data_IF_291007102877
#
_entry.id   IF_291007102877
#
_cell.length_a   1.000
_cell.length_b   1.000
_cell.length_c   1.000
_cell.angle_alpha   90.00
_cell.angle_beta   90.00
_cell.angle_gamma   90.00
#
_symmetry.space_group_name_H-M   'P 1'
#
loop_
_entity.id
_entity.type
_entity.pdbx_description
1 polymer ?
#
# COMPACT_ATOMS: atom_id res chain seq x y z
N UNK A 1 13.12 19.07 -13.78
CA UNK A 1 13.61 18.73 -12.41
C UNK A 1 12.30 17.47 -11.85
N UNK A 2 12.58 16.12 -11.32
CA UNK A 2 11.68 15.57 -11.25
C UNK A 2 11.73 15.44 -9.70
N UNK A 3 10.51 16.04 -9.27
CA UNK A 3 10.41 16.01 -7.46
C UNK A 3 10.40 14.83 -6.81
N UNK A 4 10.86 14.76 -6.36
CA UNK A 4 11.70 13.32 -5.44
C UNK A 4 10.18 13.01 -4.11
N UNK A 5 10.54 12.23 -3.63
CA UNK A 5 9.76 11.70 -2.52
C UNK A 5 9.87 12.49 -1.51
N UNK A 6 9.73 13.56 -1.16
CA UNK A 6 9.91 14.56 0.04
C UNK A 6 8.48 14.75 0.63
N UNK A 7 7.50 15.04 -0.29
CA UNK A 7 6.12 14.91 0.42
C UNK A 7 5.31 13.69 0.00
N UNK A 8 6.17 12.43 -0.36
CA UNK A 8 5.49 11.16 -0.57
C UNK A 8 4.63 10.54 0.69
N UNK A 9 3.21 10.70 1.08
CA UNK A 9 2.48 9.71 1.99
C UNK A 9 2.71 8.55 1.72
N UNK A 10 3.46 7.53 3.45
CA UNK A 10 3.31 6.45 3.26
C UNK A 10 1.34 5.69 3.15
N UNK A 11 1.61 4.32 1.54
CA UNK A 11 0.90 4.25 1.25
C UNK A 11 0.72 2.63 2.22
N UNK A 12 -0.50 2.31 2.51
CA UNK A 12 -1.27 1.05 3.30
C UNK A 12 -1.67 0.38 2.26
N UNK A 13 -1.95 -0.86 2.53
CA UNK A 13 -3.19 -1.60 1.65
C UNK A 13 -2.51 -3.18 1.83
N UNK A 14 -3.77 -4.16 1.45
CA UNK A 14 -4.03 -5.55 1.65
C UNK A 14 -3.62 -6.02 0.02
N UNK A 15 -2.72 -6.92 -0.05
CA UNK A 15 -2.77 -7.78 -1.35
C UNK A 15 -3.06 -9.32 -0.73
N UNK A 16 -3.78 -9.41 -2.22
CA UNK A 16 -4.85 -10.94 -2.32
C UNK A 16 -3.53 -12.10 -2.91
N UNK A 17 -2.72 -12.71 -2.38
CA UNK A 17 -2.05 -13.57 -2.57
C UNK A 17 -2.50 -14.98 -3.10
N UNK A 18 -1.83 -15.25 -4.51
CA UNK A 18 -1.70 -16.46 -5.09
C UNK A 18 -0.86 -16.78 -5.76
N UNK A 19 -0.61 -18.46 -5.93
CA UNK A 19 1.10 -19.26 -6.30
C UNK A 19 0.48 -19.23 -7.82
N UNK A 20 1.37 -18.66 -8.75
CA UNK A 20 1.93 -18.31 -10.16
C UNK A 20 1.26 -19.98 -10.63
N UNK A 21 0.22 -19.68 -11.33
CA UNK A 21 0.32 -21.44 -12.42
C UNK A 21 1.07 -21.37 -13.22
N UNK A 22 1.36 -22.81 -12.41
CA UNK A 22 2.34 -23.66 -13.70
C UNK A 22 1.22 -24.16 -14.56
N UNK A 23 1.02 -23.77 -15.43
CA UNK A 23 -0.31 -24.25 -16.52
C UNK A 23 0.04 -25.68 -16.57
N UNK A 24 -0.26 -26.87 -15.87
CA UNK A 24 -0.29 -28.04 -16.07
C UNK A 24 -1.41 -28.66 -14.44
N UNK A 25 -1.72 -28.33 -13.65
CA UNK A 25 -2.50 -29.14 -12.95
C UNK A 25 -3.62 -28.06 -12.39
N UNK A 26 -4.88 -28.41 -12.75
CA UNK A 26 -6.09 -28.11 -12.27
C UNK A 26 -6.26 -28.99 -10.69
N UNK A 27 -5.77 -28.29 -9.95
CA UNK A 27 -6.23 -28.15 -8.25
C UNK A 27 -6.55 -26.93 -7.87
N UNK A 28 -7.65 -26.50 -7.65
CA UNK A 28 -7.83 -25.43 -7.23
C UNK A 28 -7.35 -25.29 -5.95
N UNK A 29 -6.54 -25.79 -5.36
CA UNK A 29 -6.40 -25.89 -3.92
C UNK A 29 -5.96 -23.88 -3.38
N UNK A 30 -7.24 -23.92 -3.05
CA UNK A 30 -6.95 -22.39 -2.33
C UNK A 30 -6.11 -22.16 -1.20
N UNK A 31 -4.49 -21.69 -1.64
CA UNK A 31 -4.32 -21.99 -0.78
C UNK A 31 -4.44 -20.76 0.32
N UNK A 32 -4.41 -20.76 1.54
CA UNK A 32 -5.62 -20.14 2.30
C UNK A 32 -4.36 -18.65 2.91
N UNK A 33 -3.76 -18.21 2.29
CA UNK A 33 -2.74 -17.23 2.75
C UNK A 33 -3.07 -16.81 3.89
N UNK A 34 -1.98 -16.16 5.13
CA UNK A 34 -2.34 -15.03 5.54
C UNK A 34 -2.77 -13.60 5.27
N UNK A 35 -3.51 -12.96 5.50
CA UNK A 35 -3.73 -11.24 4.92
C UNK A 35 -2.34 -10.79 4.82
N UNK A 36 -2.01 -10.99 3.62
CA UNK A 36 -0.75 -9.93 3.27
C UNK A 36 -0.92 -8.46 3.26
N UNK A 37 -0.36 -7.73 4.64
CA UNK A 37 -0.17 -6.41 3.96
C UNK A 37 0.90 -5.68 3.33
N UNK A 38 0.81 -4.64 2.58
CA UNK A 38 1.51 -3.97 2.10
C UNK A 38 2.27 -2.69 2.46
N UNK A 39 3.46 -2.20 2.70
CA UNK A 39 3.37 -0.38 2.67
C UNK A 39 4.33 0.10 1.73
N UNK A 40 4.01 1.43 1.33
CA UNK A 40 5.10 2.17 0.76
C UNK A 40 5.83 3.15 1.31
N UNK A 41 6.70 3.34 1.39
CA UNK A 41 7.32 4.37 2.14
C UNK A 41 8.91 5.22 1.18
N UNK A 42 8.88 6.58 1.28
CA UNK A 42 9.86 7.15 0.93
C UNK A 42 11.41 6.92 2.09
N UNK A 43 12.34 6.27 1.57
CA UNK A 43 13.67 5.88 2.35
C UNK A 43 14.23 7.10 2.37
N UNK A 44 14.15 7.65 1.31
CA UNK A 44 15.07 9.37 1.23
C UNK A 44 14.10 9.89 0.21
N UNK A 45 14.58 11.08 -0.22
CA UNK A 45 14.22 12.04 -1.28
C UNK A 45 14.55 11.13 -3.23
N UNK A 46 15.39 10.20 -3.06
CA UNK A 46 15.49 9.69 -4.44
C UNK A 46 14.85 7.77 -4.36
N UNK A 47 14.54 7.23 -3.05
CA UNK A 47 14.09 6.06 -3.21
C UNK A 47 13.03 5.56 -2.49
N UNK A 48 12.28 5.13 -3.26
CA UNK A 48 10.92 3.93 -2.38
C UNK A 48 11.10 3.21 -1.95
N UNK A 49 10.40 2.54 -0.90
CA UNK A 49 10.85 0.97 -0.14
C UNK A 49 9.47 0.08 0.09
N UNK A 50 9.44 -0.68 -0.32
CA UNK A 50 8.13 -1.77 -0.67
C UNK A 50 8.04 -2.82 0.28
N UNK A 51 7.44 -3.00 1.10
CA UNK A 51 6.98 -4.42 2.28
C UNK A 51 6.04 -4.96 2.00
N UNK A 52 6.20 -5.91 1.73
CA UNK A 52 5.01 -6.72 2.00
C UNK A 52 5.19 -7.94 2.71
N UNK A 53 4.05 -8.30 3.70
CA UNK A 53 4.17 -8.98 4.95
C UNK A 53 2.79 -9.75 5.27
N UNK A 54 2.92 -11.32 5.53
CA UNK A 54 2.30 -11.55 6.17
C UNK A 54 1.94 -11.77 8.00
N UNK A 55 2.97 -11.17 8.24
CA UNK A 55 3.30 -10.82 9.70
C UNK A 55 4.04 -12.54 10.14
N UNK A 56 4.26 -13.61 9.55
CA UNK A 56 4.47 -14.97 9.87
C UNK A 56 5.65 -15.11 9.00
N UNK A 57 5.42 -15.90 7.98
CA UNK A 57 6.74 -16.88 7.34
C UNK A 57 6.82 -15.53 6.22
N UNK A 58 6.28 -14.87 5.84
CA UNK A 58 6.62 -13.96 4.57
C UNK A 58 6.84 -12.65 4.37
N UNK A 59 8.09 -12.02 4.91
CA UNK A 59 8.15 -10.73 3.98
C UNK A 59 8.64 -10.31 3.17
N UNK A 60 9.21 -9.72 2.48
CA UNK A 60 9.42 -9.27 1.07
C UNK A 60 9.56 -7.79 0.94
N UNK A 61 10.62 -7.44 0.74
CA UNK A 61 11.18 -6.05 -0.13
C UNK A 61 11.20 -5.71 -1.26
N UNK A 62 11.04 -4.40 -2.00
CA UNK A 62 11.83 -4.08 -2.75
C UNK A 62 12.16 -2.37 -2.49
N UNK A 63 13.68 -1.87 -3.07
CA UNK A 63 13.52 -0.60 -3.21
C UNK A 63 13.45 0.10 -4.67
N UNK A 64 13.29 1.17 -4.94
CA UNK A 64 13.00 1.46 -6.26
C UNK A 64 13.62 2.65 -6.24
N UNK A 65 15.06 3.14 -7.12
CA UNK A 65 15.03 4.92 -7.41
C UNK A 65 13.88 5.42 -8.07
N UNK A 66 14.25 6.66 -8.76
CA UNK A 66 13.38 7.60 -9.30
C UNK A 66 13.67 6.95 -10.50
N UNK A 67 15.07 6.89 -11.06
CA UNK A 67 15.60 6.20 -12.48
C UNK A 67 14.73 4.99 -12.50
N UNK A 68 14.53 3.94 -11.85
CA UNK A 68 13.93 2.83 -11.94
C UNK A 68 12.49 2.98 -12.56
N UNK A 69 12.12 3.44 -11.61
CA UNK A 69 10.33 4.00 -11.85
C UNK A 69 10.11 4.54 -13.08
N UNK A 70 11.25 5.51 -13.53
CA UNK A 70 10.70 5.92 -14.83
C UNK A 70 11.18 5.34 -15.43
N UNK A 71 12.42 4.05 -15.83
CA UNK A 71 12.25 2.97 -16.31
C UNK A 71 10.98 2.30 -16.84
N UNK A 72 10.37 1.89 -15.40
CA UNK A 72 8.98 1.23 -15.19
C UNK A 72 7.80 2.41 -15.89
N UNK A 73 7.66 3.12 -16.00
CA UNK A 73 6.80 4.17 -16.41
C UNK A 73 6.84 3.93 -18.11
N UNK A 74 8.09 4.25 -18.41
CA UNK A 74 8.25 4.38 -19.94
C UNK A 74 8.30 2.92 -20.67
N UNK A 75 8.22 1.91 -19.77
CA UNK A 75 8.40 -0.01 -20.09
C UNK A 75 6.92 -0.04 -20.13
N UNK A 76 6.08 0.36 -19.00
CA UNK A 76 4.21 0.05 -18.96
C UNK A 76 3.49 1.32 -19.90
N UNK A 77 4.64 2.17 -20.72
CA UNK A 77 3.58 3.35 -21.52
C UNK A 77 2.93 3.79 -21.06
N UNK A 78 2.79 4.47 -19.77
CA UNK A 78 2.24 5.65 -18.93
C UNK A 78 2.71 6.98 -19.69
N UNK A 79 2.20 7.57 -20.24
CA UNK A 79 2.57 9.08 -20.69
C UNK A 79 2.21 10.20 -19.34
N UNK A 80 3.08 10.83 -19.39
CA UNK A 80 2.56 12.47 -18.79
C UNK A 80 4.00 12.82 -18.38
N UNK A 81 3.74 13.58 -17.17
CA UNK A 81 4.82 14.09 -16.07
C UNK A 81 5.29 12.99 -15.23
N UNK A 82 6.01 13.49 -14.28
CA UNK A 82 6.75 11.86 -13.03
C UNK A 82 6.04 12.56 -12.37
N UNK A 83 5.32 13.75 -11.73
CA UNK A 83 4.14 13.44 -10.68
C UNK A 83 2.86 12.66 -11.05
N UNK A 84 2.28 13.19 -12.33
CA UNK A 84 1.04 12.24 -12.75
C UNK A 84 1.68 10.76 -12.67
N UNK A 85 2.87 10.50 -12.81
CA UNK A 85 2.85 8.74 -13.17
C UNK A 85 3.14 8.10 -11.27
N UNK A 86 3.67 9.14 -10.27
CA UNK A 86 3.26 8.89 -9.09
C UNK A 86 2.11 8.73 -8.62
N UNK A 87 1.35 9.33 -8.56
CA UNK A 87 -0.30 10.00 -8.44
C UNK A 87 -0.86 8.14 -9.07
N UNK A 88 -0.52 7.96 -10.60
CA UNK A 88 -1.13 6.47 -10.93
C UNK A 88 -0.26 5.54 -10.10
N UNK A 89 0.98 5.89 -9.89
CA UNK A 89 1.07 4.77 -8.88
C UNK A 89 0.31 4.67 -7.32
N UNK A 90 0.43 5.61 -6.77
CA UNK A 90 -0.52 5.59 -5.83
C UNK A 90 -2.19 4.85 -5.93
N UNK A 91 -2.78 5.77 -7.00
CA UNK A 91 -3.56 4.97 -7.27
C UNK A 91 -3.81 3.52 -7.13
N UNK A 92 -3.08 3.14 -8.21
CA UNK A 92 -2.92 1.95 -8.12
C UNK A 92 -2.89 0.66 -7.31
N UNK A 93 -2.01 1.09 -6.20
CA UNK A 93 -1.93 0.34 -5.01
C UNK A 93 -3.04 0.88 -3.98
N UNK A 94 -4.01 2.24 -4.09
CA UNK A 94 -5.25 2.49 -3.48
C UNK A 94 -6.14 1.67 -3.76
N UNK A 95 -6.04 1.07 -4.88
CA UNK A 95 -6.88 0.30 -5.18
C UNK A 95 -7.03 -1.24 -5.09
N UNK A 96 -8.67 -1.80 -4.89
CA UNK A 96 -8.82 -2.93 -4.48
C UNK A 96 -8.28 -4.26 -5.17
N UNK A 97 -7.52 -3.80 -6.50
CA UNK A 97 -7.03 -4.79 -7.24
C UNK A 97 -5.23 -5.00 -6.62
N UNK A 98 -4.90 -5.06 -6.01
CA UNK A 98 -3.56 -5.67 -5.61
C UNK A 98 -3.54 -7.28 -5.32
N UNK A 99 -2.65 -7.46 -6.31
CA UNK A 99 -1.95 -9.19 -5.98
C UNK A 99 -0.94 -9.50 -5.97
N UNK A 100 -0.90 -10.17 -4.66
CA UNK A 100 0.61 -10.68 -5.05
C UNK A 100 0.91 -12.34 -5.37
N UNK A 101 1.66 -12.47 -6.27
CA UNK A 101 2.19 -13.12 -7.16
C UNK A 101 3.23 -14.06 -6.53
N UNK A 102 3.37 -15.44 -6.00
CA UNK A 102 4.41 -15.75 -5.06
C UNK A 102 4.61 -16.82 -6.01
N UNK A 103 5.79 -17.12 -6.42
CA UNK A 103 6.25 -18.13 -6.97
C UNK A 103 7.79 -18.99 -5.83
N UNK A 104 7.65 -20.41 -6.28
CA UNK A 104 8.56 -21.39 -6.16
C UNK A 104 9.75 -21.43 -6.73
N UNK A 105 10.88 -21.84 -6.52
CA UNK A 105 11.88 -21.99 -7.27
C UNK A 105 11.83 -23.77 -8.17
N UNK A 106 11.72 -24.02 -9.46
CA UNK A 106 11.60 -25.41 -9.92
C UNK A 106 12.90 -25.90 -9.56
N UNK A 107 13.17 -27.44 -8.75
CA UNK A 107 13.91 -28.22 -8.65
C UNK A 107 14.87 -27.83 -7.55
N UNK A 108 16.14 -29.33 -6.97
CA UNK A 108 15.68 -30.28 -7.15
C UNK A 108 16.65 -30.56 -5.85
N UNK A 109 15.98 -31.55 -5.19
CA UNK A 109 16.81 -32.56 -4.17
C UNK A 109 17.14 -31.73 -2.77
N UNK A 110 16.21 -32.60 -1.73
CA UNK A 110 16.75 -32.97 -0.52
C UNK A 110 16.70 -31.74 1.12
N UNK A 111 15.76 -31.88 1.41
CA UNK A 111 15.80 -31.07 2.68
C UNK A 111 15.41 -29.57 3.03
N UNK A 112 14.02 -29.39 3.34
CA UNK A 112 13.60 -28.60 4.49
C UNK A 112 13.35 -27.00 3.89
N UNK A 113 12.88 -26.63 2.72
CA UNK A 113 12.69 -25.20 3.05
C UNK A 113 11.41 -25.76 1.43
N UNK A 114 9.97 -25.85 1.57
CA UNK A 114 8.57 -25.55 1.20
C UNK A 114 8.03 -24.04 0.93
N UNK A 115 9.01 -23.53 0.22
CA UNK A 115 8.42 -21.63 0.35
C UNK A 115 8.46 -21.13 -0.89
N UNK A 116 8.02 -20.09 -0.72
CA UNK A 116 7.94 -19.28 -1.74
C UNK A 116 9.41 -18.76 -1.89
N UNK A 117 10.21 -18.46 -2.87
CA UNK A 117 11.35 -17.96 -3.38
C UNK A 117 11.63 -16.20 -4.27
N UNK A 118 10.23 -16.55 -4.31
CA UNK A 118 10.08 -14.80 -4.93
C UNK A 118 8.80 -14.81 -5.15
N UNK A 119 8.48 -13.26 -5.11
CA UNK A 119 7.40 -12.64 -5.11
C UNK A 119 7.30 -11.41 -6.14
N UNK A 120 5.77 -11.33 -6.41
CA UNK A 120 5.78 -10.33 -7.41
C UNK A 120 4.27 -9.32 -7.06
N UNK A 121 4.70 -8.32 -6.70
CA UNK A 121 3.41 -6.92 -6.69
C UNK A 121 2.73 -6.72 -7.65
N UNK A 122 1.25 -6.63 -7.99
CA UNK A 122 0.78 -6.29 -9.30
C UNK A 122 -0.47 -5.90 -9.32
N UNK A 123 -0.38 -4.68 -9.63
CA UNK A 123 -1.87 -3.94 -9.27
C UNK A 123 -1.83 -2.99 -10.93
N UNK A 124 -3.17 -2.54 -10.55
CA UNK A 124 -4.11 -1.72 -11.85
C UNK A 124 -4.66 -0.84 -11.09
N UNK A 125 -4.95 0.70 -11.88
CA UNK A 125 -5.32 1.62 -11.39
C UNK A 125 -7.27 1.30 -11.72
N UNK A 126 -7.38 0.70 -12.87
CA UNK A 126 -8.53 0.09 -13.37
C UNK A 126 -9.22 -0.55 -14.19
N UNK A 127 -9.79 -1.80 -14.46
CA UNK A 127 -10.22 -2.31 -15.08
C UNK A 127 -9.47 -1.91 -16.80
N UNK A 128 -8.49 -2.14 -17.80
CA UNK A 128 -7.95 -1.93 -19.18
C UNK A 128 -6.82 -0.68 -18.95
N UNK A 129 -6.02 -0.51 -17.62
CA UNK A 129 -5.00 0.66 -17.30
C UNK A 129 -3.60 -0.56 -17.34
N UNK A 130 -2.49 0.48 -17.43
CA UNK A 130 -1.91 -0.35 -17.42
C UNK A 130 -1.23 -0.90 -16.33
N UNK A 131 -0.76 -1.97 -16.22
CA UNK A 131 -0.37 -2.76 -15.20
C UNK A 131 1.10 -2.16 -14.38
N UNK A 132 1.21 -1.85 -13.23
CA UNK A 132 2.84 -2.05 -12.36
C UNK A 132 3.07 -3.23 -11.65
N UNK A 133 3.92 -3.81 -11.89
CA UNK A 133 4.43 -5.48 -11.63
C UNK A 133 5.90 -4.93 -11.12
N UNK A 134 5.89 -5.23 -9.39
CA UNK A 134 7.45 -4.86 -8.68
C UNK A 134 7.47 -6.30 -8.28
N UNK A 135 8.57 -6.62 -8.64
CA UNK A 135 9.18 -7.68 -8.05
C UNK A 135 9.92 -7.39 -6.98
N UNK A 136 9.73 -8.79 -5.75
CA UNK A 136 9.93 -8.22 -4.64
C UNK A 136 11.37 -9.33 -3.91
N UNK A 137 11.62 -9.17 -3.14
CA UNK A 137 13.12 -9.85 -2.46
C UNK A 137 12.50 -11.08 -1.26
N UNK A 138 13.02 -11.98 -0.98
CA UNK A 138 12.11 -12.77 0.27
C UNK A 138 13.73 -11.94 1.34
N UNK A 139 12.61 -11.31 2.39
CA UNK A 139 13.67 -11.24 3.49
C UNK A 139 13.86 -12.09 4.85
N UNK A 140 15.21 -12.15 5.23
CA UNK A 140 15.29 -13.15 6.30
C UNK A 140 15.28 -12.30 7.60
N UNK A 141 15.53 -12.97 9.05
CA UNK A 141 15.87 -12.89 10.05
C UNK A 141 17.02 -11.76 9.91
N UNK A 142 17.42 -10.97 10.77
CA UNK A 142 16.74 -9.89 11.14
C UNK A 142 15.80 -8.99 10.50
N UNK A 143 15.83 -8.67 9.27
CA UNK A 143 15.71 -7.83 8.56
C UNK A 143 13.97 -7.90 8.17
N UNK A 144 13.54 -8.89 8.12
CA UNK A 144 12.29 -9.16 8.15
C UNK A 144 11.21 -8.84 9.76
N UNK A 145 11.93 -9.09 10.68
CA UNK A 145 11.49 -8.31 12.34
C UNK A 145 11.64 -6.60 11.95
N UNK A 146 12.74 -6.56 11.53
CA UNK A 146 12.56 -4.52 11.30
C UNK A 146 11.90 -4.16 10.53
N UNK A 147 11.34 -5.08 9.12
CA UNK A 147 10.24 -4.87 8.47
C UNK A 147 9.11 -4.93 8.91
N UNK A 148 8.48 -5.94 9.53
CA UNK A 148 6.96 -6.23 10.36
C UNK A 148 6.90 -4.56 11.31
N UNK A 149 7.90 -4.68 11.85
CA UNK A 149 8.28 -3.63 13.46
C UNK A 149 7.55 -2.07 12.55
N UNK A 150 8.57 -1.82 11.30
CA UNK A 150 8.77 -0.47 10.41
C UNK A 150 7.28 -0.39 10.03
N UNK A 151 6.37 -1.79 9.37
CA UNK A 151 4.74 -1.46 9.00
C UNK A 151 3.87 -1.22 10.05
N UNK A 152 4.39 -2.25 11.59
CA UNK A 152 3.42 -2.45 12.17
C UNK A 152 3.21 -0.35 12.82
N UNK A 153 4.21 0.05 13.19
CA UNK A 153 4.44 1.61 13.83
C UNK A 153 4.01 2.68 12.41
N UNK A 154 4.28 2.77 11.21
CA UNK A 154 3.91 3.18 10.28
C UNK A 154 2.15 3.17 10.58
N UNK A 155 1.37 2.03 10.22
CA UNK A 155 0.24 1.65 10.38
C UNK A 155 -0.24 2.68 11.83
N UNK A 156 0.27 2.23 12.87
CA UNK A 156 0.05 2.98 13.98
C UNK A 156 -0.03 4.64 14.07
N UNK A 157 0.72 5.00 13.47
CA UNK A 157 1.08 6.76 13.38
C UNK A 157 0.07 6.93 12.52
N UNK A 158 -0.44 6.07 11.10
CA UNK A 158 -1.29 6.48 9.58
C UNK A 158 -3.10 6.55 10.71
N UNK A 159 -3.33 5.64 11.55
CA UNK A 159 -4.74 5.06 12.51
C UNK A 159 -4.54 6.86 13.29
N UNK A 160 -3.36 6.65 13.75
CA UNK A 160 -3.35 7.95 15.02
C UNK A 160 -3.47 9.04 14.13
N UNK A 161 -3.24 9.63 13.28
CA UNK A 161 -3.35 10.85 12.29
C UNK A 161 -4.73 10.42 12.08
N UNK A 162 -4.99 10.21 11.33
CA UNK A 162 -6.67 9.82 10.97
C UNK A 162 -7.74 9.40 11.76
N UNK A 163 -7.60 9.27 12.71
CA UNK A 163 -8.45 9.36 14.31
C UNK A 163 -8.37 10.56 14.95
N UNK A 164 -7.35 11.49 14.98
CA UNK A 164 -7.04 12.82 15.97
C UNK A 164 -7.88 13.48 15.05
N UNK A 165 -7.68 13.51 13.44
CA UNK A 165 -8.14 14.42 12.24
C UNK A 165 -10.04 14.10 12.42
N UNK A 166 -10.03 13.34 12.44
CA UNK A 166 -11.87 12.87 12.46
C UNK A 166 -12.09 13.07 13.82
N UNK A 167 -11.87 12.90 14.75
CA UNK A 167 -12.34 13.42 16.45
C UNK A 167 -12.24 14.95 15.99
N UNK A 168 -11.57 15.90 15.82
CA UNK A 168 -11.16 17.69 15.57
C UNK A 168 -12.15 17.47 14.78
N UNK A 169 -12.45 17.16 13.08
CA UNK A 169 -13.64 17.42 12.78
C UNK A 169 -15.13 17.16 13.38
N UNK A 170 -15.36 16.09 13.45
CA UNK A 170 -16.38 16.30 14.57
C UNK A 170 -17.01 17.33 15.36
N UNK A 171 -15.74 17.78 15.88
CA UNK A 171 -15.94 18.75 17.26
C UNK A 171 -16.22 19.77 16.66
N UNK A 172 -15.53 20.32 15.80
CA UNK A 172 -15.99 21.35 15.35
C UNK A 172 -17.57 21.92 14.45
N UNK A 173 -17.52 20.54 13.64
CA UNK A 173 -18.91 20.24 13.53
C UNK A 173 -20.09 20.37 14.37
N UNK A 174 -19.99 20.02 15.65
CA UNK A 174 -20.47 19.96 17.13
C UNK A 174 -21.19 21.39 17.33
N UNK A 175 -19.97 21.92 17.29
CA UNK A 175 -19.44 23.44 17.90
C UNK A 175 -20.19 24.15 16.87
N UNK A 176 -20.30 24.13 15.70
CA UNK A 176 -20.96 24.77 14.62
C UNK A 176 -22.64 24.59 15.36
N UNK A 177 -23.19 23.64 14.74
CA UNK A 177 -24.28 23.47 15.20
C UNK A 177 -25.04 23.64 16.45
N UNK A 178 -24.20 23.54 17.39
CA UNK A 178 -24.29 24.29 18.68
C UNK A 178 -25.00 25.96 18.66
N UNK A 179 -23.80 26.46 17.77
CA UNK A 179 -23.86 28.04 17.61
C UNK A 179 -25.01 29.05 17.07
N UNK A 180 -25.25 27.64 15.82
CA UNK A 180 -26.03 27.96 14.95
C UNK A 180 -27.81 28.15 15.75
N UNK A 181 -27.68 26.60 16.43
CA UNK A 181 -28.98 26.66 17.92
C UNK A 181 -29.05 28.08 18.58
N UNK A 182 -28.12 28.02 19.24
CA UNK A 182 -28.35 29.33 20.20
C UNK A 182 -28.69 30.29 19.11
N UNK A 183 -28.13 30.96 18.43
CA UNK A 183 -27.87 32.07 17.36
C UNK A 183 -29.83 32.18 16.85
N UNK A 184 -30.66 31.15 16.61
CA UNK A 184 -32.04 30.49 16.06
C UNK A 184 -32.90 30.99 17.75
N UNK A 185 -32.36 30.35 18.83
CA UNK A 185 -33.14 30.75 20.06
C UNK A 185 -33.00 32.17 20.28
N UNK A 186 -31.95 32.90 20.19
CA UNK A 186 -31.74 34.29 20.67
C UNK A 186 -32.82 34.78 19.59
N UNK A 187 -32.88 34.62 18.24
CA UNK A 187 -33.78 35.03 17.22
C UNK A 187 -35.57 35.38 17.51
N UNK A 188 -35.98 34.14 17.98
CA UNK A 188 -36.62 33.57 18.38
C UNK A 188 -37.32 34.51 19.56
N UNK A 189 -36.49 34.91 20.94
CA UNK A 189 -36.61 35.33 22.21
C UNK A 189 -37.18 36.98 21.39
N UNK A 190 -36.20 37.26 20.60
CA UNK A 190 -36.34 39.08 20.47
C UNK A 190 -37.86 39.14 19.34
N UNK A 191 -37.98 38.12 18.88
CA UNK A 191 -39.44 38.64 17.77
C UNK A 191 -40.48 38.13 18.95
N UNK A 192 -40.83 37.60 19.81
CA UNK A 192 -41.53 37.38 21.18
C UNK A 192 -42.20 38.52 21.72
N UNK A 193 -41.31 39.40 21.77
CA UNK A 193 -41.16 41.06 22.84
C UNK A 193 -42.04 41.65 21.81
#
# INVERSE_FOLDING_TARGET
MASGFEEFEPIFGKANAEWESNSTSSSSSSSCFLPFLFHFHALDTYSLRIHVTDFHSYTWEAKRSIEQLQDMRDGIGVGGSWVEFVDYLIESFKSDNVKLVLRTAKSQSSTSDHGATSAKLIAHKSKGMPRISISLEKLMEPSASDAMANLSFGLFKAFRSKNNSAVKEEQEQSNYLRRASDTEQIFMAMHRL
#
